data_IF_949468509089
#
_entry.id   IF_949468509089
#
_cell.length_a   1.000
_cell.length_b   1.000
_cell.length_c   1.000
_cell.angle_alpha   90.00
_cell.angle_beta   90.00
_cell.angle_gamma   90.00
#
_symmetry.space_group_name_H-M   'P 1'
#
loop_
_entity.id
_entity.type
_entity.pdbx_description
1 polymer ?
#
# COMPACT_ATOMS: atom_id res chain seq x y z
N UNK A 1 13.62 17.05 -81.54
CA UNK A 1 12.45 16.04 -80.33
C UNK A 1 11.19 17.20 -80.24
N UNK A 2 10.38 16.74 -81.06
CA UNK A 2 9.15 17.57 -80.36
C UNK A 2 8.33 17.07 -79.23
N UNK A 3 7.95 18.21 -78.20
CA UNK A 3 7.72 17.86 -76.87
C UNK A 3 6.43 17.29 -77.27
N UNK A 4 5.55 16.39 -77.05
CA UNK A 4 4.20 15.57 -76.94
C UNK A 4 3.67 17.01 -76.24
N UNK A 5 2.72 17.60 -76.65
CA UNK A 5 1.64 18.50 -75.94
C UNK A 5 0.71 17.39 -75.23
N UNK A 6 0.59 17.51 -73.79
CA UNK A 6 -0.26 16.89 -73.41
C UNK A 6 -2.18 17.02 -73.63
N UNK A 7 -2.74 16.37 -74.69
CA UNK A 7 -4.01 16.54 -74.93
C UNK A 7 -4.71 16.96 -73.89
N UNK A 8 -5.86 18.53 -74.76
CA UNK A 8 -6.31 19.17 -74.17
C UNK A 8 -7.57 18.68 -72.90
N UNK A 9 -7.98 17.11 -73.46
CA UNK A 9 -9.26 16.39 -72.28
C UNK A 9 -8.61 16.09 -71.26
N UNK A 10 -7.20 15.49 -71.26
CA UNK A 10 -6.50 15.32 -69.99
C UNK A 10 -6.49 16.63 -68.93
N UNK A 11 -5.91 17.74 -69.52
CA UNK A 11 -6.24 18.80 -68.56
C UNK A 11 -7.17 19.30 -68.46
N UNK A 12 -8.55 19.53 -69.06
CA UNK A 12 -10.03 19.99 -68.45
C UNK A 12 -10.47 19.01 -67.04
N UNK A 13 -10.20 17.44 -67.46
CA UNK A 13 -10.33 16.25 -66.73
C UNK A 13 -9.64 16.02 -66.13
N UNK A 14 -8.43 15.86 -65.74
CA UNK A 14 -7.73 14.68 -64.50
C UNK A 14 -6.93 16.16 -63.82
N UNK A 15 -7.13 17.44 -64.15
CA UNK A 15 -5.82 18.04 -63.23
C UNK A 15 -7.30 18.61 -62.11
N UNK A 16 -8.10 18.60 -62.37
CA UNK A 16 -9.25 19.16 -60.62
C UNK A 16 -8.84 18.28 -60.15
N UNK A 17 -9.27 16.44 -60.27
CA UNK A 17 -9.38 15.41 -59.49
C UNK A 17 -7.74 15.50 -59.17
N UNK A 18 -6.87 15.44 -59.53
CA UNK A 18 -5.35 15.64 -59.18
C UNK A 18 -4.89 16.66 -58.23
N UNK A 19 -5.32 17.53 -58.61
CA UNK A 19 -5.38 18.73 -57.22
C UNK A 19 -6.43 18.52 -56.27
N UNK A 20 -7.20 17.98 -56.55
CA UNK A 20 -8.39 17.51 -55.38
C UNK A 20 -7.33 16.89 -54.34
N UNK A 21 -7.12 15.37 -54.98
CA UNK A 21 -6.36 14.32 -54.50
C UNK A 21 -5.10 14.73 -53.47
N UNK A 22 -4.24 15.98 -54.60
CA UNK A 22 -3.19 16.47 -53.60
C UNK A 22 -3.78 17.49 -52.08
N UNK A 23 -5.21 18.04 -52.12
CA UNK A 23 -5.49 18.44 -51.20
C UNK A 23 -6.09 17.41 -49.98
N UNK A 24 -6.82 16.50 -50.25
CA UNK A 24 -6.97 15.13 -49.46
C UNK A 24 -5.97 14.46 -49.03
N UNK A 25 -4.52 14.23 -49.49
CA UNK A 25 -3.50 13.77 -49.13
C UNK A 25 -3.09 14.71 -48.02
N UNK A 26 -2.76 16.06 -48.04
CA UNK A 26 -2.59 16.97 -47.40
C UNK A 26 -3.40 17.37 -45.68
N UNK A 27 -4.56 16.92 -46.08
CA UNK A 27 -5.50 16.93 -45.11
C UNK A 27 -5.29 15.88 -44.06
N UNK A 28 -5.06 14.49 -45.12
CA UNK A 28 -4.79 13.34 -44.24
C UNK A 28 -3.22 13.13 -43.35
N UNK A 29 -2.36 13.81 -44.33
CA UNK A 29 -1.30 13.95 -43.40
C UNK A 29 -1.15 14.92 -42.55
N UNK A 30 -2.31 16.13 -41.96
CA UNK A 30 -1.94 16.81 -41.18
C UNK A 30 -2.93 15.68 -40.49
N UNK A 31 -4.00 14.92 -40.14
CA UNK A 31 -4.53 14.29 -39.48
C UNK A 31 -3.92 13.00 -38.94
N UNK A 32 -2.84 12.74 -39.72
CA UNK A 32 -2.13 11.84 -38.94
C UNK A 32 -0.80 12.23 -38.12
N UNK A 33 -0.30 13.62 -38.53
CA UNK A 33 0.27 14.19 -37.58
C UNK A 33 -0.33 14.33 -36.11
N UNK A 34 -1.48 14.96 -36.15
CA UNK A 34 -2.19 15.50 -35.07
C UNK A 34 -2.40 14.09 -34.34
N UNK A 35 -3.23 13.01 -35.15
CA UNK A 35 -3.12 11.95 -34.35
C UNK A 35 -2.25 11.10 -33.74
N UNK A 36 -0.84 11.62 -34.47
CA UNK A 36 0.33 10.89 -33.77
C UNK A 36 0.59 11.75 -32.21
N UNK A 37 0.67 12.85 -32.42
CA UNK A 37 0.82 13.72 -31.20
C UNK A 37 0.06 13.87 -30.04
N UNK A 38 -1.60 13.16 -30.36
CA UNK A 38 -2.13 12.92 -29.47
C UNK A 38 -1.90 11.43 -29.03
N UNK A 39 -1.37 10.49 -29.66
CA UNK A 39 -0.99 9.36 -29.18
C UNK A 39 -0.01 9.33 -28.50
N UNK A 40 1.27 10.29 -28.71
CA UNK A 40 2.45 10.54 -27.90
C UNK A 40 1.84 10.89 -26.71
N UNK A 41 0.87 11.92 -26.43
CA UNK A 41 0.51 13.02 -25.15
C UNK A 41 -0.45 11.39 -24.47
N UNK A 42 -1.04 10.77 -24.89
CA UNK A 42 -1.76 9.83 -24.21
C UNK A 42 -0.56 9.04 -23.39
N UNK A 43 0.59 8.17 -24.15
CA UNK A 43 1.11 7.66 -23.55
C UNK A 43 2.17 8.30 -23.02
N UNK A 44 2.40 9.26 -22.75
CA UNK A 44 3.23 10.20 -21.37
C UNK A 44 2.52 10.08 -20.27
N UNK A 45 1.63 10.32 -20.23
CA UNK A 45 0.50 10.83 -19.06
C UNK A 45 0.16 9.51 -18.86
N UNK A 46 -0.34 8.28 -19.53
CA UNK A 46 -0.46 7.08 -18.94
C UNK A 46 0.95 6.57 -18.44
N UNK A 47 2.14 6.51 -19.17
CA UNK A 47 3.31 6.26 -18.10
C UNK A 47 3.67 6.88 -17.06
N UNK A 48 3.66 8.36 -17.19
CA UNK A 48 3.56 9.19 -15.84
C UNK A 48 2.59 8.92 -14.91
N UNK A 49 1.51 8.93 -14.80
CA UNK A 49 0.53 8.53 -14.14
C UNK A 49 0.60 6.41 -13.36
N UNK A 50 1.19 5.75 -14.10
CA UNK A 50 1.62 4.66 -14.01
C UNK A 50 2.47 4.81 -12.77
N UNK A 51 3.65 5.40 -13.28
CA UNK A 51 5.11 5.22 -12.35
C UNK A 51 4.17 6.03 -11.13
N UNK A 52 3.23 7.15 -11.25
CA UNK A 52 3.11 7.67 -9.72
C UNK A 52 2.41 7.50 -8.63
N UNK A 53 1.31 6.24 -9.59
CA UNK A 53 0.85 5.53 -8.56
C UNK A 53 1.41 4.30 -7.91
N UNK A 54 2.75 3.46 -8.91
CA UNK A 54 3.86 2.91 -8.49
C UNK A 54 4.29 3.48 -7.66
N UNK A 55 4.91 4.54 -7.20
CA UNK A 55 5.73 4.84 -6.33
C UNK A 55 4.89 5.50 -5.12
N UNK A 56 3.59 5.44 -5.30
CA UNK A 56 2.76 5.75 -4.54
C UNK A 56 2.57 4.46 -3.43
N UNK A 57 2.11 3.44 -4.10
CA UNK A 57 1.56 2.20 -3.31
C UNK A 57 3.14 1.55 -3.05
N UNK A 58 4.42 1.76 -3.57
CA UNK A 58 5.89 1.40 -2.72
C UNK A 58 5.41 2.23 -1.62
N UNK A 59 5.79 3.24 -1.31
CA UNK A 59 5.51 4.31 -0.09
C UNK A 59 4.82 3.86 0.81
N UNK A 60 3.35 3.38 0.42
CA UNK A 60 2.49 2.71 1.70
C UNK A 60 2.81 1.14 1.82
N UNK A 61 3.09 0.50 1.32
CA UNK A 61 3.65 -0.78 1.71
C UNK A 61 4.92 -0.25 2.56
N UNK A 62 5.49 0.24 2.67
CA UNK A 62 6.69 0.31 3.43
C UNK A 62 6.36 0.92 4.79
N UNK A 63 5.23 2.11 5.01
CA UNK A 63 4.87 2.83 5.77
C UNK A 63 4.04 1.17 6.64
N UNK A 64 3.65 0.37 6.10
CA UNK A 64 2.79 0.06 6.60
C UNK A 64 3.16 -1.56 7.25
N UNK A 65 5.01 -1.74 6.62
CA UNK A 65 5.49 -2.73 7.24
C UNK A 65 6.39 -2.15 8.34
N UNK A 66 6.38 -0.78 8.60
CA UNK A 66 7.09 -0.04 9.48
C UNK A 66 6.21 -0.26 10.68
N UNK A 67 4.94 -0.02 10.43
CA UNK A 67 3.40 0.39 11.22
C UNK A 67 3.60 -1.56 12.05
N UNK A 68 3.47 -2.39 11.26
CA UNK A 68 3.26 -3.67 11.75
C UNK A 68 4.52 -4.28 12.67
N UNK A 69 5.68 -3.55 12.44
CA UNK A 69 7.54 -3.92 13.05
C UNK A 69 6.72 -3.26 14.03
N UNK A 70 6.37 -2.03 14.34
CA UNK A 70 6.79 -1.29 15.61
C UNK A 70 5.31 -1.80 16.38
N UNK A 71 4.40 -2.43 16.16
CA UNK A 71 3.24 -2.95 17.00
C UNK A 71 3.72 -4.40 17.46
N UNK A 72 4.45 -5.05 15.95
CA UNK A 72 5.26 -6.60 16.77
C UNK A 72 5.93 -6.14 17.79
N UNK A 73 6.53 -4.90 17.95
CA UNK A 73 7.65 -5.08 19.26
C UNK A 73 7.45 -3.96 20.22
N UNK A 74 5.93 -3.21 20.71
CA UNK A 74 5.38 -2.99 21.37
C UNK A 74 4.70 -4.63 22.02
N UNK A 75 3.87 -5.26 21.25
CA UNK A 75 3.32 -6.37 21.85
C UNK A 75 4.15 -7.24 22.30
N UNK A 76 5.13 -7.77 22.07
CA UNK A 76 6.54 -8.27 22.56
C UNK A 76 6.77 -7.79 23.64
N UNK A 77 6.87 -6.21 23.77
CA UNK A 77 7.67 -5.78 24.88
C UNK A 77 6.58 -6.02 25.93
N UNK A 78 5.06 -5.52 25.96
CA UNK A 78 4.20 -5.90 26.95
C UNK A 78 4.16 -7.59 27.32
N UNK A 79 4.28 -8.61 26.15
CA UNK A 79 4.00 -9.93 26.63
C UNK A 79 5.20 -10.35 27.60
N UNK A 80 6.45 -9.62 27.26
CA UNK A 80 7.61 -9.86 28.05
C UNK A 80 7.46 -9.49 29.54
N UNK A 81 6.71 -8.19 29.48
CA UNK A 81 6.54 -7.31 31.12
C UNK A 81 5.13 -8.20 31.76
N UNK A 82 4.71 -8.87 30.90
CA UNK A 82 3.57 -9.83 31.21
C UNK A 82 3.96 -11.15 32.09
N UNK A 83 4.87 -11.50 31.54
CA UNK A 83 6.13 -12.54 32.13
C UNK A 83 6.69 -12.58 33.46
N UNK A 84 7.28 -11.17 33.49
CA UNK A 84 8.17 -10.71 34.69
C UNK A 84 7.12 -10.65 35.39
N UNK A 85 5.61 -9.87 35.33
CA UNK A 85 4.64 -10.05 36.01
C UNK A 85 4.36 -11.14 37.17
N UNK A 86 3.96 -12.25 36.02
CA UNK A 86 3.77 -13.50 36.28
C UNK A 86 4.68 -13.95 37.02
N UNK A 87 5.84 -14.18 37.25
CA UNK A 87 6.80 -14.80 37.36
C UNK A 87 6.72 -14.19 39.03
N UNK A 88 6.58 -12.68 39.36
CA UNK A 88 6.91 -12.01 40.49
C UNK A 88 5.72 -13.02 41.04
N UNK A 89 4.77 -12.87 40.93
CA UNK A 89 3.21 -13.70 41.49
C UNK A 89 3.52 -15.13 41.86
N UNK A 90 3.92 -15.51 41.00
CA UNK A 90 4.33 -17.13 41.41
C UNK A 90 5.00 -17.46 42.24
N UNK A 91 6.26 -16.30 42.05
CA UNK A 91 7.21 -16.10 43.79
C UNK A 91 6.55 -16.19 45.25
N UNK A 92 5.23 -15.62 44.99
CA UNK A 92 4.67 -15.00 45.93
C UNK A 92 3.71 -15.94 46.85
N UNK A 93 3.01 -16.94 46.18
CA UNK A 93 2.36 -17.94 46.22
C UNK A 93 2.32 -18.79 47.94
N UNK A 94 3.59 -19.15 47.69
CA UNK A 94 4.59 -19.80 49.17
C UNK A 94 4.18 -18.57 50.45
N UNK A 95 4.34 -17.51 50.29
CA UNK A 95 3.87 -16.80 50.95
C UNK A 95 2.74 -16.94 51.80
N UNK A 96 1.60 -16.84 50.44
CA UNK A 96 -0.23 -16.59 50.80
C UNK A 96 0.24 -18.61 51.47
N UNK A 97 0.51 -19.58 51.04
CA UNK A 97 0.91 -20.68 51.92
C UNK A 97 0.94 -20.56 53.44
N UNK A 98 2.28 -19.85 53.67
CA UNK A 98 2.62 -19.69 54.96
C UNK A 98 1.86 -19.08 55.76
N UNK A 99 0.99 -17.99 55.18
CA UNK A 99 -0.33 -16.71 55.97
C UNK A 99 -1.16 -17.81 56.58
N UNK A 100 -1.83 -19.01 55.43
CA UNK A 100 -3.16 -19.96 56.07
C UNK A 100 -2.39 -20.79 56.98
N UNK A 101 -1.12 -21.19 57.08
CA UNK A 101 -0.79 -22.19 57.92
C UNK A 101 -0.80 -21.04 59.49
N UNK A 102 -0.52 -19.92 59.40
CA UNK A 102 -0.35 -19.16 60.64
C UNK A 102 -1.67 -18.75 61.32
N UNK A 103 -2.75 -19.19 60.12
CA UNK A 103 -4.27 -18.41 60.61
C UNK A 103 -4.38 -19.87 61.24
N UNK A 104 -4.34 -20.70 60.67
CA UNK A 104 -4.13 -22.20 61.58
C UNK A 104 -3.89 -22.41 63.35
N UNK A 105 -2.67 -21.84 63.21
CA UNK A 105 -2.29 -21.86 64.65
C UNK A 105 -2.73 -21.03 65.24
N UNK A 106 -2.74 -19.45 64.66
CA UNK A 106 -3.67 -18.75 65.70
C UNK A 106 -4.77 -19.29 66.14
N UNK A 107 -5.70 -20.37 65.71
CA UNK A 107 -7.23 -20.52 65.61
C UNK A 107 -6.73 -21.75 67.03
N UNK A 108 -5.80 -22.82 66.74
CA UNK A 108 -5.75 -23.49 67.84
C UNK A 108 -4.89 -22.37 68.95
N UNK A 109 -4.06 -21.63 68.93
CA UNK A 109 -3.74 -20.78 70.34
C UNK A 109 -5.00 -20.59 70.98
N UNK A 110 -6.21 -19.62 70.30
CA UNK A 110 -7.12 -18.63 70.80
C UNK A 110 -8.29 -20.36 71.53
N UNK A 111 -8.19 -21.40 70.81
CA UNK A 111 -8.86 -22.60 71.34
C UNK A 111 -8.38 -23.22 72.71
N UNK A 112 -6.88 -22.89 73.09
CA UNK A 112 -5.99 -23.57 73.83
C UNK A 112 -6.01 -22.56 75.10
N UNK A 113 -6.02 -21.34 74.92
CA UNK A 113 -5.90 -20.17 75.72
C UNK A 113 -7.58 -20.06 76.80
N UNK A 114 -8.50 -20.00 75.58
CA UNK A 114 -9.85 -20.13 76.10
C UNK A 114 -10.20 -21.60 77.44
N UNK A 115 -9.50 -22.36 77.42
CA UNK A 115 -9.43 -24.03 77.98
C UNK A 115 -8.31 -23.73 79.59
N UNK A 116 -7.54 -22.71 78.98
CA UNK A 116 -6.66 -22.15 80.22
C UNK A 116 -7.74 -21.24 81.21
N UNK A 117 -8.58 -20.55 80.63
CA UNK A 117 -9.03 -19.21 81.27
C UNK A 117 -10.28 -20.31 82.11
N UNK A 118 -10.73 -20.83 81.79
CA UNK A 118 -11.41 -21.73 82.68
C UNK A 118 -11.12 -22.64 83.79
#
# INVERSE_FOLDING_TARGET
MTAEKVPGWIKQVLMPELSEIKGELKAINTRIDSTNEKIDSLRNETKSETEGLRNEIRSEIARLEDKINSLRNETKSEFTGLHYRLDSLEKRIPVLEKITALEHKIADLEKRLAAAET
#
